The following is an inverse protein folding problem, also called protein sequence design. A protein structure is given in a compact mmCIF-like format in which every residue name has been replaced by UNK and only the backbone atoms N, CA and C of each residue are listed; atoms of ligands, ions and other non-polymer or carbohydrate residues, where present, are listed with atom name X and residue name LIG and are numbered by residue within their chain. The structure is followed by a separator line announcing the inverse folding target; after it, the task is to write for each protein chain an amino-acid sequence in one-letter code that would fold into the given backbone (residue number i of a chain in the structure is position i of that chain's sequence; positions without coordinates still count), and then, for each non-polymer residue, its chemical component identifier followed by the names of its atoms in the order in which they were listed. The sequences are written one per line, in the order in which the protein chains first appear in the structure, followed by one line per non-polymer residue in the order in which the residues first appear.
data_IF_823431484105
#
_entry.id   IF_823431484105
#
_cell.length_a   1.000
_cell.length_b   1.000
_cell.length_c   1.000
_cell.angle_alpha   90.00
_cell.angle_beta   90.00
_cell.angle_gamma   90.00
#
_symmetry.space_group_name_H-M   'P 1'
#
loop_
_entity.id
_entity.type
_entity.pdbx_description
1 polymer ?
#
# COMPACT_ATOMS: atom_id res chain seq x y z
N UNK A 1 -33.47 -21.25 12.47
CA UNK A 1 -33.73 -19.19 12.47
C UNK A 1 -32.77 -18.48 11.68
N UNK A 2 -32.63 -17.30 11.58
CA UNK A 2 -31.68 -17.23 10.54
C UNK A 2 -30.32 -16.54 11.38
N UNK A 3 -29.30 -16.61 10.91
CA UNK A 3 -27.87 -16.22 11.50
C UNK A 3 -27.14 -14.68 11.09
N UNK A 4 -26.66 -14.33 11.64
CA UNK A 4 -25.58 -13.08 10.33
C UNK A 4 -24.72 -13.56 9.57
N UNK A 5 -24.94 -12.74 8.34
CA UNK A 5 -24.34 -13.51 7.31
C UNK A 5 -23.19 -12.14 6.70
N UNK A 6 -21.70 -12.65 6.62
CA UNK A 6 -20.49 -11.68 6.46
C UNK A 6 -19.58 -11.55 7.38
N UNK A 7 -18.17 -10.96 7.20
CA UNK A 7 -17.31 -10.70 8.62
C UNK A 7 -16.45 -11.97 8.23
N UNK A 8 -16.34 -12.99 6.99
CA UNK A 8 -15.72 -13.75 6.64
C UNK A 8 -14.46 -13.15 5.95
N UNK A 9 -13.17 -13.60 5.69
CA UNK A 9 -12.13 -13.73 4.77
C UNK A 9 -12.69 -14.18 3.46
N UNK A 10 -12.59 -13.73 2.78
CA UNK A 10 -13.47 -14.63 0.89
C UNK A 10 -12.05 -14.17 0.49
N UNK A 11 -11.38 -15.19 -0.66
CA UNK A 11 -10.36 -15.01 -1.81
C UNK A 11 -11.17 -15.20 -3.18
N UNK A 12 -10.91 -14.00 -3.96
CA UNK A 12 -11.35 -14.39 -5.51
C UNK A 12 -9.98 -14.70 -5.99
N UNK A 13 -9.75 -16.05 -6.91
CA UNK A 13 -9.09 -15.93 -7.61
C UNK A 13 -9.30 -15.72 -9.28
N UNK A 14 -8.12 -15.72 -9.90
CA UNK A 14 -7.61 -15.09 -11.48
C UNK A 14 -8.30 -13.52 -11.65
N UNK A 15 -8.00 -13.16 -10.87
CA UNK A 15 -8.14 -11.62 -11.08
C UNK A 15 -7.35 -11.05 -11.93
N UNK A 16 -7.68 -10.21 -13.33
CA UNK A 16 -6.65 -9.74 -13.72
C UNK A 16 -5.91 -7.97 -13.68
N UNK A 17 -4.85 -7.87 -13.62
CA UNK A 17 -4.67 -6.22 -13.58
C UNK A 17 -4.44 -5.72 -15.19
N UNK A 18 -5.27 -4.78 -15.23
CA UNK A 18 -5.11 -4.32 -16.46
C UNK A 18 -4.50 -3.39 -16.58
N UNK A 19 -4.46 -2.19 -15.95
CA UNK A 19 -3.38 -0.76 -15.50
C UNK A 19 -2.99 -0.65 -14.23
N UNK A 20 -1.64 0.11 -14.13
CA UNK A 20 -1.07 0.57 -13.14
C UNK A 20 -0.58 2.23 -13.21
N UNK A 21 -0.84 2.76 -12.32
CA UNK A 21 -0.73 3.67 -12.32
C UNK A 21 0.12 3.93 -10.92
N UNK A 22 2.09 4.33 -11.31
CA UNK A 22 2.62 4.68 -10.23
C UNK A 22 2.52 5.57 -9.76
N UNK A 23 2.13 6.71 -10.42
CA UNK A 23 1.99 8.58 -9.90
C UNK A 23 1.11 8.63 -8.72
N UNK A 24 -0.43 7.89 -9.04
CA UNK A 24 -1.31 7.73 -8.19
C UNK A 24 -1.47 6.98 -7.17
N UNK A 25 -0.51 5.97 -6.93
CA UNK A 25 -0.58 4.56 -6.24
C UNK A 25 -1.83 3.56 -6.80
N UNK A 26 -2.66 3.67 -8.10
CA UNK A 26 -3.60 3.18 -8.50
C UNK A 26 -3.13 1.67 -8.97
N UNK A 27 -4.22 0.59 -9.10
CA UNK A 27 -4.21 -0.64 -9.66
C UNK A 27 -5.19 -0.48 -10.35
N UNK A 28 -5.79 -1.02 -11.48
CA UNK A 28 -6.74 -1.12 -12.18
C UNK A 28 -6.96 -2.97 -12.37
N UNK A 29 -7.91 -3.73 -11.39
CA UNK A 29 -8.42 -4.72 -11.84
C UNK A 29 -9.79 -5.01 -11.95
N UNK A 30 -9.40 -5.95 -13.00
CA UNK A 30 -10.85 -6.51 -14.30
C UNK A 30 -11.36 -7.33 -13.04
N UNK A 31 -12.98 -6.83 -12.87
CA UNK A 31 -13.81 -7.74 -12.15
C UNK A 31 -14.28 -7.21 -10.62
N UNK A 32 -14.71 -7.98 -9.68
CA UNK A 32 -15.39 -7.57 -8.39
C UNK A 32 -14.49 -7.99 -7.10
N UNK A 33 -14.30 -7.33 -5.98
CA UNK A 33 -13.00 -7.16 -5.04
C UNK A 33 -14.19 -7.76 -3.81
N UNK A 34 -13.34 -8.60 -2.90
CA UNK A 34 -14.45 -9.16 -1.71
C UNK A 34 -14.40 -7.57 -1.19
N UNK A 35 -15.52 -7.17 -0.56
CA UNK A 35 -15.59 -6.09 0.19
C UNK A 35 -16.48 -4.89 0.28
N UNK A 36 -16.09 -3.65 0.94
CA UNK A 36 -16.48 -2.40 0.43
C UNK A 36 -15.70 -1.51 0.24
N UNK A 37 -15.61 -0.48 -0.45
CA UNK A 37 -15.33 0.98 -0.65
C UNK A 37 -14.33 1.01 0.49
N UNK A 38 -13.12 1.43 0.33
CA UNK A 38 -12.45 1.54 1.82
C UNK A 38 -11.81 0.49 2.54
N UNK A 39 -12.41 -0.59 1.82
CA UNK A 39 -12.09 -1.64 3.10
C UNK A 39 -10.47 -2.07 2.79
N UNK A 40 -9.61 -2.77 3.34
CA UNK A 40 -8.24 -3.33 3.41
C UNK A 40 -8.74 -4.82 2.77
N UNK A 41 -7.48 -5.00 1.62
CA UNK A 41 -7.38 -5.90 1.03
C UNK A 41 -6.18 -6.60 0.90
N UNK A 42 -6.42 -7.81 1.33
CA UNK A 42 -4.77 -8.13 0.73
C UNK A 42 -4.61 -9.02 -0.59
N UNK A 43 -4.03 -8.73 -1.13
CA UNK A 43 -4.00 -9.10 -2.86
C UNK A 43 -2.63 -9.89 -2.74
N UNK A 44 -2.76 -11.37 -3.44
CA UNK A 44 -1.48 -12.59 -3.54
C UNK A 44 -1.65 -12.94 -4.96
N UNK A 45 -0.59 -12.93 -5.46
CA UNK A 45 -0.70 -13.87 -6.85
C UNK A 45 0.59 -14.36 -7.34
N UNK A 46 0.81 -14.98 -7.80
CA UNK A 46 1.70 -15.83 -8.83
C UNK A 46 2.72 -15.67 -9.66
N UNK A 47 1.93 -13.95 -10.39
CA UNK A 47 2.21 -13.40 -11.55
C UNK A 47 2.99 -12.01 -11.29
N UNK A 48 3.98 -11.99 -11.76
CA UNK A 48 5.21 -10.71 -11.83
C UNK A 48 4.33 -9.54 -11.44
N UNK A 49 4.08 -9.29 -10.18
CA UNK A 49 3.51 -7.59 -9.89
C UNK A 49 5.16 -6.83 -9.93
N UNK A 50 5.09 -5.85 -11.34
CA UNK A 50 6.27 -5.45 -11.50
C UNK A 50 5.87 -4.19 -10.63
N UNK A 51 6.21 -4.66 -9.53
CA UNK A 51 6.22 -2.80 -8.29
C UNK A 51 6.91 -1.68 -8.96
N UNK A 52 7.13 -0.88 -9.38
CA UNK A 52 8.17 -0.35 -9.91
C UNK A 52 7.96 0.78 -8.08
N UNK A 53 8.22 -0.14 -7.42
CA UNK A 53 7.95 0.96 -5.77
C UNK A 53 9.60 2.13 -6.12
N UNK A 54 8.72 3.44 -5.70
CA UNK A 54 9.22 4.43 -5.73
C UNK A 54 9.38 4.32 -4.48
N UNK A 55 10.65 3.92 -3.74
CA UNK A 55 10.46 3.85 -2.07
C UNK A 55 10.79 5.64 -2.25
N UNK A 56 9.42 6.14 -1.30
CA UNK A 56 10.27 7.27 -1.15
C UNK A 56 10.36 7.31 0.67
N UNK A 57 11.19 6.52 0.79
CA UNK A 57 12.24 6.93 2.00
C UNK A 57 11.60 8.48 3.11
N UNK A 58 10.64 7.86 3.81
CA UNK A 58 10.37 8.98 4.85
C UNK A 58 10.71 9.50 5.23
N UNK A 59 11.86 10.53 5.11
CA UNK A 59 13.13 11.07 6.14
C UNK A 59 12.38 11.01 7.42
N UNK A 60 13.47 10.37 7.86
CA UNK A 60 13.86 11.05 9.36
C UNK A 60 14.77 11.57 9.38
N UNK A 61 14.17 13.20 9.71
CA UNK A 61 15.04 14.60 10.06
C UNK A 61 16.39 14.21 10.79
N UNK A 62 17.49 14.24 9.47
CA UNK A 62 18.36 14.66 10.46
C UNK A 62 18.34 15.87 11.11
N UNK A 63 18.45 16.40 12.73
CA UNK A 63 18.27 17.66 13.27
C UNK A 63 20.10 17.76 12.74
N UNK A 64 20.19 19.30 12.63
CA UNK A 64 21.39 19.85 12.15
C UNK A 64 21.43 20.20 13.71
N UNK A 65 22.45 20.03 14.49
CA UNK A 65 23.07 21.09 15.59
C UNK A 65 23.61 22.16 15.10
N UNK A 66 23.28 23.03 14.90
CA UNK A 66 23.96 24.60 14.83
C UNK A 66 24.64 24.92 15.85
N UNK A 67 25.94 25.23 15.12
CA UNK A 67 27.02 25.46 16.83
C UNK A 67 26.91 26.10 17.43
N UNK A 68 27.39 26.34 19.17
CA UNK A 68 27.64 27.34 19.31
C UNK A 68 29.33 27.15 19.82
N UNK A 69 29.69 28.63 19.38
CA UNK A 69 31.10 28.73 19.36
C UNK A 69 31.18 28.92 21.26
N UNK A 70 32.10 28.37 21.46
CA UNK A 70 32.94 28.72 23.08
C UNK A 70 34.26 28.94 23.10
N UNK A 71 34.96 29.97 22.77
CA UNK A 71 36.25 29.91 21.88
C UNK A 71 37.13 29.70 23.31
N UNK A 72 38.38 29.51 23.18
CA UNK A 72 39.60 29.31 24.19
C UNK A 72 40.03 30.05 25.05
N UNK A 73 40.07 30.17 26.12
CA UNK A 73 40.82 30.12 27.66
C UNK A 73 41.04 28.80 28.32
#
# INVERSE_FOLDING_TARGET
MGGRMGGERITVKNLEIIEVHPEVNEIYIKGAVPGGRNGLLLISGEGELKLKTNVVENSAPEVEAVPELVVAV
#
